data_IF_020754908534
#
_entry.id   IF_020754908534
#
_cell.length_a   1.000
_cell.length_b   1.000
_cell.length_c   1.000
_cell.angle_alpha   90.00
_cell.angle_beta   90.00
_cell.angle_gamma   90.00
#
_symmetry.space_group_name_H-M   'P 1'
#
loop_
_entity.id
_entity.type
_entity.pdbx_description
1 polymer ?
#
# COMPACT_ATOMS: atom_id res chain seq x y z
N UNK A 1 7.08 15.10 9.56
CA UNK A 1 6.88 17.09 9.92
C UNK A 1 8.30 17.20 9.06
N UNK A 2 9.07 16.87 9.06
CA UNK A 2 10.46 17.95 7.90
C UNK A 2 10.06 17.98 6.80
N UNK A 3 9.36 16.78 6.50
CA UNK A 3 8.82 16.96 4.74
C UNK A 3 7.76 17.64 4.80
N UNK A 4 6.99 17.68 5.23
CA UNK A 4 5.81 18.16 5.11
C UNK A 4 6.47 19.64 5.19
N UNK A 5 6.59 20.38 6.09
CA UNK A 5 7.12 21.91 6.39
C UNK A 5 8.09 22.54 5.26
N UNK A 6 8.60 21.40 4.35
CA UNK A 6 9.74 22.07 3.32
C UNK A 6 8.98 21.64 1.50
N UNK A 7 8.26 20.40 1.71
CA UNK A 7 7.40 20.44 0.63
C UNK A 7 6.23 21.08 0.36
N UNK A 8 6.57 21.78 -1.07
CA UNK A 8 5.12 21.97 -1.91
C UNK A 8 4.54 22.17 -2.57
N UNK A 9 4.60 20.39 -3.17
CA UNK A 9 3.95 19.11 -3.56
C UNK A 9 3.90 17.96 -3.00
N UNK A 10 2.95 17.27 -3.48
CA UNK A 10 2.71 15.73 -3.25
C UNK A 10 4.01 15.22 -3.74
N UNK A 11 4.52 15.33 -4.87
CA UNK A 11 5.53 14.96 -5.43
C UNK A 11 7.00 15.63 -4.59
N UNK A 12 6.97 16.69 -4.63
CA UNK A 12 8.05 17.26 -3.62
C UNK A 12 8.20 16.46 -2.51
N UNK A 13 7.41 16.35 -1.81
CA UNK A 13 7.05 15.86 -0.40
C UNK A 13 7.77 13.93 -0.28
N UNK A 14 7.51 13.69 -1.75
CA UNK A 14 8.02 12.33 -1.80
C UNK A 14 9.15 12.07 -2.15
N UNK A 15 9.98 12.88 -2.69
CA UNK A 15 11.56 13.16 -3.11
C UNK A 15 11.69 13.48 -1.90
N UNK A 16 11.42 14.40 -0.77
CA UNK A 16 12.38 15.04 -0.09
C UNK A 16 12.21 14.08 0.64
N UNK A 17 10.90 12.92 1.24
CA UNK A 17 11.33 11.87 2.05
C UNK A 17 12.34 10.99 1.71
N UNK A 18 12.34 10.75 0.66
CA UNK A 18 13.04 9.42 -0.59
C UNK A 18 14.65 9.92 -0.16
N UNK A 19 14.86 10.96 -0.58
CA UNK A 19 16.62 11.92 0.18
C UNK A 19 16.42 12.04 1.36
N UNK A 20 15.69 12.07 2.24
CA UNK A 20 15.91 11.89 3.81
C UNK A 20 16.38 10.73 4.23
N UNK A 21 15.52 9.53 3.54
CA UNK A 21 15.51 7.87 3.72
C UNK A 21 16.94 7.91 3.47
N UNK A 22 17.48 8.50 2.36
CA UNK A 22 18.66 7.83 1.86
C UNK A 22 20.19 8.59 2.83
N UNK A 23 19.99 9.59 3.57
CA UNK A 23 20.51 10.45 4.30
C UNK A 23 20.78 9.45 5.91
N UNK A 24 19.80 9.30 5.95
CA UNK A 24 19.64 8.82 7.74
C UNK A 24 19.13 7.30 7.51
N UNK A 25 18.30 7.00 6.64
CA UNK A 25 18.23 5.27 7.02
C UNK A 25 17.11 5.35 7.56
N UNK A 26 15.95 3.87 7.92
CA UNK A 26 14.98 3.82 8.20
C UNK A 26 15.49 2.48 8.73
N UNK A 27 15.10 2.60 10.82
CA UNK A 27 15.84 1.17 11.35
C UNK A 27 14.61 0.71 11.66
N UNK A 28 12.92 0.77 11.22
CA UNK A 28 11.77 0.19 11.77
C UNK A 28 11.67 -0.91 10.40
N UNK A 29 11.02 -1.99 10.58
CA UNK A 29 10.44 -3.09 9.53
C UNK A 29 9.95 -2.72 8.50
N UNK A 30 9.41 -1.48 8.42
CA UNK A 30 9.05 -0.56 6.95
C UNK A 30 7.82 -0.05 7.50
N UNK A 31 7.31 1.14 6.43
CA UNK A 31 6.25 1.80 6.24
C UNK A 31 5.97 2.46 5.35
N UNK A 32 4.44 2.40 5.39
CA UNK A 32 3.67 3.34 4.01
C UNK A 32 3.61 4.51 4.18
N UNK A 33 4.08 5.89 3.61
CA UNK A 33 3.38 7.20 4.19
C UNK A 33 2.60 7.54 2.46
N UNK A 34 1.91 8.13 2.54
CA UNK A 34 0.85 8.98 1.88
C UNK A 34 1.36 10.20 1.81
N UNK A 35 1.37 11.29 0.07
CA UNK A 35 1.26 12.71 0.49
C UNK A 35 0.45 12.95 -0.73
N UNK A 36 -0.14 13.92 -0.36
CA UNK A 36 -1.47 14.27 -1.41
C UNK A 36 -1.46 15.55 -1.60
N UNK A 37 -1.66 16.23 -2.92
CA UNK A 37 -2.32 17.58 -2.81
C UNK A 37 -3.17 17.52 -3.78
N UNK A 38 -3.73 19.06 -4.21
CA UNK A 38 -5.03 18.92 -4.94
C UNK A 38 -4.92 18.38 -6.71
N UNK A 39 -3.54 18.02 -6.59
CA UNK A 39 -3.21 17.78 -8.33
C UNK A 39 -2.99 16.30 -8.27
N UNK A 40 -2.45 16.26 -7.17
CA UNK A 40 -1.90 14.38 -7.27
C UNK A 40 -1.51 13.71 -5.97
N UNK A 41 -1.29 12.42 -6.08
CA UNK A 41 -0.97 11.60 -4.84
C UNK A 41 0.01 10.73 -5.05
N UNK A 42 0.88 10.51 -4.36
CA UNK A 42 1.72 9.92 -3.82
C UNK A 42 2.06 8.78 -2.93
N UNK A 43 2.50 7.20 -3.41
CA UNK A 43 2.68 6.25 -2.48
C UNK A 43 3.79 6.08 -2.25
N UNK A 44 4.54 6.11 -0.95
CA UNK A 44 5.99 6.08 -0.63
C UNK A 44 5.84 4.56 0.38
N UNK A 45 6.48 3.99 0.09
CA UNK A 45 6.98 2.38 1.00
C UNK A 45 8.65 2.56 1.06
N UNK A 46 8.71 2.28 2.35
CA UNK A 46 10.27 2.82 2.64
C UNK A 46 10.32 1.02 3.47
N UNK A 47 11.75 0.81 3.37
CA UNK A 47 11.75 -1.16 3.82
C UNK A 47 13.13 -0.18 4.87
N UNK A 48 13.48 -0.94 5.87
CA UNK A 48 14.66 -0.91 6.66
C UNK A 48 15.94 -0.75 6.12
N UNK A 49 16.81 -0.03 5.98
CA UNK A 49 17.85 0.90 5.50
C UNK A 49 17.70 2.23 4.83
N UNK A 50 18.05 2.50 3.95
CA UNK A 50 18.12 2.97 3.19
C UNK A 50 17.43 3.17 1.81
N UNK A 51 16.57 2.00 1.45
CA UNK A 51 15.89 1.62 0.17
C UNK A 51 14.15 2.34 0.22
N UNK A 52 14.13 2.95 -0.82
CA UNK A 52 12.33 3.21 -0.74
C UNK A 52 11.78 3.08 -2.13
N UNK A 53 10.40 3.43 -2.48
CA UNK A 53 9.56 3.36 -3.84
C UNK A 53 8.74 3.99 -3.59
N UNK A 54 8.48 5.31 -4.70
CA UNK A 54 7.26 5.65 -4.56
C UNK A 54 6.29 5.88 -5.67
N UNK A 55 5.03 5.95 -5.84
CA UNK A 55 4.29 5.45 -7.22
C UNK A 55 3.10 6.21 -6.85
N UNK A 56 3.04 7.33 -7.91
CA UNK A 56 1.79 8.10 -8.74
C UNK A 56 0.67 7.15 -8.18
N UNK A 57 -0.37 7.71 -7.54
CA UNK A 57 -2.05 7.38 -7.74
C UNK A 57 -2.62 7.83 -8.87
N UNK A 58 -2.86 7.01 -10.06
CA UNK A 58 -3.56 7.53 -11.02
C UNK A 58 -4.83 8.14 -10.70
N UNK A 59 -4.85 9.14 -11.67
CA UNK A 59 -6.07 10.03 -11.02
C UNK A 59 -7.28 9.79 -10.84
N UNK A 60 -8.06 8.62 -12.01
CA UNK A 60 -9.07 8.16 -12.06
C UNK A 60 -8.98 6.58 -10.80
N UNK A 61 -8.08 6.37 -10.05
CA UNK A 61 -7.84 5.49 -9.16
C UNK A 61 -7.73 5.30 -8.06
N UNK A 62 -7.87 4.31 -7.08
CA UNK A 62 -7.99 4.68 -5.63
C UNK A 62 -6.74 3.82 -5.39
N UNK A 63 -5.85 3.81 -3.78
CA UNK A 63 -5.38 2.65 -3.33
C UNK A 63 -5.84 2.17 -2.20
N UNK A 64 -6.08 0.86 -1.66
CA UNK A 64 -6.25 0.80 -0.36
C UNK A 64 -4.73 0.40 0.25
N UNK A 65 -4.31 0.90 0.89
CA UNK A 65 -3.26 0.28 1.89
C UNK A 65 -3.53 0.28 3.15
N UNK A 66 -3.33 -1.09 3.34
CA UNK A 66 -3.55 -2.22 4.56
C UNK A 66 -1.95 -2.33 5.46
N UNK A 67 -1.55 -3.01 6.33
CA UNK A 67 -0.56 -3.18 7.02
C UNK A 67 0.43 -4.18 5.99
N UNK A 68 0.75 -3.75 4.92
CA UNK A 68 1.72 -4.55 4.22
C UNK A 68 1.87 -3.65 3.27
N UNK A 69 3.10 -3.71 2.04
CA UNK A 69 3.20 -3.14 0.48
C UNK A 69 2.47 -3.62 -0.16
N UNK A 70 1.87 -2.50 -0.89
CA UNK A 70 1.29 -2.28 -1.78
C UNK A 70 1.62 -2.02 -3.39
N UNK A 71 2.48 -2.26 -3.55
CA UNK A 71 3.63 -1.74 -4.69
C UNK A 71 3.95 -3.16 -4.90
N UNK A 72 3.82 -3.31 -6.37
CA UNK A 72 3.87 -4.68 -7.39
C UNK A 72 5.18 -4.23 -8.11
N UNK A 73 4.60 -4.09 -10.01
CA UNK A 73 5.55 -3.94 -10.76
C UNK A 73 5.58 -2.48 -10.58
N UNK A 74 7.81 -2.40 -10.28
CA UNK A 74 8.16 -1.14 -10.20
C UNK A 74 8.96 -1.03 -11.33
N UNK A 75 8.55 0.23 -12.50
CA UNK A 75 9.10 0.68 -13.41
C UNK A 75 10.18 2.24 -13.11
N UNK A 76 11.60 1.96 -12.62
CA UNK A 76 12.27 3.52 -12.23
C UNK A 76 12.69 4.26 -13.72
N UNK A 77 12.53 3.64 -14.52
CA UNK A 77 12.45 4.38 -15.95
C UNK A 77 11.16 5.19 -15.81
N UNK A 78 9.61 4.91 -15.55
CA UNK A 78 8.88 5.80 -15.67
C UNK A 78 8.66 6.66 -14.39
N UNK A 79 9.43 8.18 -15.00
CA UNK A 79 9.75 9.03 -14.43
C UNK A 79 8.52 9.84 -13.57
N UNK A 80 7.55 9.68 -14.62
CA UNK A 80 6.06 10.30 -14.43
C UNK A 80 5.59 9.56 -13.26
N UNK A 81 5.45 8.44 -12.84
CA UNK A 81 4.63 7.32 -12.34
C UNK A 81 5.49 6.96 -10.82
N UNK A 82 7.15 6.95 -10.94
CA UNK A 82 7.49 6.55 -10.04
C UNK A 82 9.08 7.07 -9.59
N UNK A 83 9.44 6.95 -8.51
CA UNK A 83 10.74 7.54 -7.84
C UNK A 83 10.84 6.65 -6.96
N UNK A 84 12.27 6.17 -6.77
CA UNK A 84 12.93 5.21 -5.57
C UNK A 84 14.73 4.91 -5.64
N UNK A 85 15.43 4.73 -4.40
CA UNK A 85 16.57 4.60 -4.01
C UNK A 85 17.09 3.66 -5.50
N UNK A 86 18.14 4.18 -6.34
CA UNK A 86 18.77 4.29 -7.37
C UNK A 86 19.58 2.41 -7.42
N UNK A 87 19.43 2.10 -6.45
CA UNK A 87 19.82 0.31 -5.92
C UNK A 87 19.00 -0.27 -5.66
N UNK A 88 17.64 0.48 -5.34
CA UNK A 88 16.42 -0.64 -5.19
C UNK A 88 16.43 -2.12 -5.54
N UNK A 89 16.68 -2.37 -6.91
CA UNK A 89 16.44 -3.59 -7.72
C UNK A 89 17.69 -4.00 -7.62
N UNK A 90 18.75 -3.39 -7.93
CA UNK A 90 19.87 -4.44 -7.79
C UNK A 90 20.35 -4.65 -6.54
N UNK A 91 20.30 -3.94 -5.67
CA UNK A 91 20.19 -4.37 -4.00
C UNK A 91 19.51 -5.78 -3.67
N UNK A 92 18.13 -5.93 -4.08
CA UNK A 92 17.30 -7.31 -4.09
C UNK A 92 18.16 -8.16 -4.64
N UNK A 93 18.71 -7.97 -5.69
CA UNK A 93 19.24 -9.05 -7.00
C UNK A 93 20.67 -9.58 -5.85
N UNK A 94 21.59 -8.82 -5.65
CA UNK A 94 22.88 -8.87 -4.40
C UNK A 94 22.43 -9.60 -3.47
N UNK A 95 21.01 -9.32 -2.76
CA UNK A 95 20.60 -10.33 -1.55
C UNK A 95 20.29 -11.50 -2.00
N UNK A 96 19.65 -12.10 -3.08
CA UNK A 96 19.37 -13.20 -3.52
C UNK A 96 18.32 -13.07 -3.65
N UNK A 97 17.23 -11.86 -3.16
CA UNK A 97 15.89 -11.54 -2.58
C UNK A 97 15.16 -12.35 -4.03
N UNK A 98 15.67 -11.44 -5.37
CA UNK A 98 15.15 -10.94 -6.54
C UNK A 98 16.11 -11.62 -7.44
N UNK A 99 15.57 -12.37 -8.84
CA UNK A 99 16.15 -12.90 -9.98
C UNK A 99 15.56 -12.95 -10.81
N UNK A 100 15.70 -11.83 -12.00
CA UNK A 100 14.96 -11.84 -13.23
C UNK A 100 14.13 -12.84 -13.93
N UNK A 101 15.23 -14.15 -13.85
CA UNK A 101 15.18 -15.58 -14.83
C UNK A 101 14.41 -16.22 -13.65
N UNK A 102 14.08 -16.59 -12.68
CA UNK A 102 13.14 -16.69 -11.87
C UNK A 102 11.77 -16.16 -11.57
N UNK A 103 11.89 -15.09 -11.45
CA UNK A 103 10.65 -13.88 -10.57
C UNK A 103 10.26 -12.94 -11.88
N UNK A 104 10.41 -13.02 -12.59
CA UNK A 104 10.02 -12.13 -14.20
C UNK A 104 10.32 -10.64 -13.87
N UNK A 105 9.37 -9.89 -13.93
CA UNK A 105 9.22 -8.74 -13.61
C UNK A 105 9.63 -8.30 -12.07
N UNK A 106 10.22 -7.12 -11.59
CA UNK A 106 10.11 -7.09 -10.20
C UNK A 106 9.36 -6.37 -9.62
N UNK A 107 8.97 -7.45 -8.71
CA UNK A 107 7.59 -7.17 -7.61
C UNK A 107 8.03 -6.41 -6.59
N UNK A 108 7.60 -5.65 -6.13
CA UNK A 108 8.51 -4.72 -4.79
C UNK A 108 7.63 -5.69 -3.86
N UNK A 109 6.45 -5.70 -3.51
CA UNK A 109 5.77 -6.24 -2.55
C UNK A 109 6.17 -7.73 -2.43
N UNK A 110 6.40 -8.41 -3.22
CA UNK A 110 6.70 -9.65 -3.24
C UNK A 110 8.31 -9.53 -2.15
N UNK A 111 9.13 -8.85 -3.10
CA UNK A 111 10.51 -9.10 -3.03
C UNK A 111 10.99 -8.21 -1.56
N UNK A 112 10.32 -7.53 -1.44
CA UNK A 112 10.46 -6.36 0.22
C UNK A 112 8.98 -6.80 1.49
N UNK A 113 8.43 -7.09 0.93
CA UNK A 113 7.35 -7.68 1.94
C UNK A 113 8.14 -8.56 2.73
N UNK A 114 7.59 -8.80 3.92
CA UNK A 114 7.89 -9.92 4.92
C UNK A 114 7.09 -11.07 3.86
N UNK A 115 7.69 -12.21 4.41
CA UNK A 115 6.75 -13.48 3.59
C UNK A 115 5.41 -13.76 4.62
N UNK A 116 4.64 -13.63 4.16
CA UNK A 116 3.54 -13.95 4.63
C UNK A 116 3.46 -15.49 4.98
N UNK A 117 3.19 -15.81 6.42
CA UNK A 117 3.13 -17.18 6.43
C UNK A 117 1.73 -17.57 5.61
N UNK A 118 1.83 -18.07 4.53
CA UNK A 118 0.84 -18.53 3.83
C UNK A 118 -1.04 -18.03 3.82
N UNK A 119 -0.84 -17.74 2.50
CA UNK A 119 -2.26 -16.92 1.87
C UNK A 119 -3.12 -16.42 2.79
N UNK A 120 -3.37 -16.40 3.90
CA UNK A 120 -4.44 -15.03 4.58
C UNK A 120 -4.02 -14.30 5.78
N UNK A 121 -3.76 -13.07 5.91
CA UNK A 121 -3.56 -12.11 6.88
C UNK A 121 -4.86 -11.40 7.02
N UNK A 122 -4.70 -10.89 8.23
CA UNK A 122 -5.82 -9.68 8.26
C UNK A 122 -5.42 -8.61 7.56
N UNK A 123 -4.37 -7.93 7.12
CA UNK A 123 -4.01 -7.27 6.07
C UNK A 123 -4.78 -7.73 4.80
N UNK A 124 -4.58 -8.82 3.96
CA UNK A 124 -4.93 -9.14 2.84
C UNK A 124 -6.71 -8.99 2.77
N UNK A 125 -7.16 -9.79 4.11
CA UNK A 125 -8.79 -9.11 3.84
C UNK A 125 -9.00 -7.95 3.96
N UNK A 126 -8.54 -6.97 4.55
CA UNK A 126 -8.74 -5.65 4.61
C UNK A 126 -8.93 -5.10 3.05
N UNK A 127 -7.20 -5.66 2.80
CA UNK A 127 -7.43 -5.41 1.13
C UNK A 127 -8.29 -5.48 0.32
N UNK A 128 -8.78 -6.67 0.35
CA UNK A 128 -10.03 -7.68 -0.27
C UNK A 128 -11.22 -6.87 0.13
N UNK A 129 -11.56 -6.80 0.76
CA UNK A 129 -12.89 -5.99 1.29
C UNK A 129 -12.89 -4.41 0.97
N UNK A 130 -11.77 -3.92 1.09
CA UNK A 130 -11.85 -2.36 0.88
C UNK A 130 -11.59 -2.45 -0.83
N UNK A 131 -11.09 -2.77 -1.49
CA UNK A 131 -11.14 -3.34 -2.80
C UNK A 131 -12.56 -3.65 -3.47
N UNK A 132 -12.68 -4.33 -2.94
CA UNK A 132 -14.76 -5.37 -3.48
C UNK A 132 -15.94 -4.32 -2.97
N UNK A 133 -15.84 -3.14 -2.42
CA UNK A 133 -16.43 -1.82 -1.68
C UNK A 133 -16.49 -0.90 -2.51
N UNK A 134 -15.26 -0.51 -2.67
CA UNK A 134 -15.22 0.65 -3.87
C UNK A 134 -15.17 -0.08 -5.23
N UNK A 135 -14.81 -0.87 -5.87
CA UNK A 135 -15.25 -1.35 -6.88
C UNK A 135 -16.55 -1.79 -7.31
N UNK A 136 -16.87 -2.61 -6.16
CA UNK A 136 -19.08 -3.33 -6.34
C UNK A 136 -18.38 -4.55 -7.27
N UNK A 137 -17.46 -5.15 -7.18
CA UNK A 137 -17.13 -6.37 -7.54
C UNK A 137 -16.29 -7.39 -6.17
N UNK A 138 -16.80 -8.62 -7.06
CA UNK A 138 -16.63 -10.14 -6.37
C UNK A 138 -14.83 -9.53 -6.79
N UNK A 139 -13.97 -10.10 -5.70
CA UNK A 139 -12.44 -10.38 -5.82
C UNK A 139 -12.17 -11.77 -5.26
N UNK A 140 -11.02 -12.47 -5.46
CA UNK A 140 -10.40 -13.31 -4.68
C UNK A 140 -10.28 -13.12 -3.28
N UNK A 141 -10.69 -13.25 -2.34
CA UNK A 141 -9.95 -13.03 -1.20
C UNK A 141 -8.57 -13.25 -1.17
N UNK A 142 -7.79 -14.17 -1.52
CA UNK A 142 -6.76 -14.84 -1.88
C UNK A 142 -5.80 -14.45 -2.78
N UNK A 143 -6.53 -13.54 -3.71
CA UNK A 143 -5.59 -13.16 -4.90
C UNK A 143 -5.11 -12.01 -4.75
N UNK A 144 -4.68 -11.81 -5.79
CA UNK A 144 -3.26 -10.70 -6.24
C UNK A 144 -3.85 -9.08 -6.31
N UNK A 145 -3.76 -8.44 -5.88
CA UNK A 145 -4.25 -7.26 -5.73
C UNK A 145 -3.70 -5.92 -6.60
N UNK A 146 -4.33 -5.19 -7.87
CA UNK A 146 -3.29 -4.21 -8.22
C UNK A 146 -3.43 -3.16 -7.29
N UNK A 147 -2.03 -2.38 -7.64
CA UNK A 147 -1.66 -1.47 -6.54
C UNK A 147 -2.72 -0.48 -6.80
N UNK A 148 -3.60 0.12 -7.82
CA UNK A 148 -5.03 0.76 -7.41
C UNK A 148 -5.95 0.44 -8.25
N UNK A 149 -7.26 0.85 -7.85
CA UNK A 149 -8.22 0.14 -8.72
C UNK A 149 -9.25 1.43 -8.64
N UNK A 150 -10.39 1.59 -10.31
CA UNK A 150 -10.82 2.32 -10.57
C UNK A 150 -12.10 2.06 -9.76
N UNK A 151 -12.66 3.04 -9.21
CA UNK A 151 -13.53 2.90 -8.13
C UNK A 151 -15.29 2.58 -9.27
N UNK A 152 -16.06 1.58 -8.86
CA UNK A 152 -17.25 1.49 -9.28
C UNK A 152 -18.51 2.51 -9.73
N UNK A 153 -18.03 3.56 -8.84
CA UNK A 153 -18.86 5.15 -8.85
C UNK A 153 -18.39 5.88 -8.46
N UNK A 154 -18.07 7.38 -8.64
CA UNK A 154 -18.04 8.46 -8.11
C UNK A 154 -17.70 8.59 -6.55
N UNK A 155 -16.99 8.44 -6.00
CA UNK A 155 -16.95 8.09 -4.28
C UNK A 155 -17.34 9.15 -3.46
N UNK A 156 -18.12 9.43 -2.51
CA UNK A 156 -18.57 10.70 -1.54
C UNK A 156 -17.63 10.44 -0.38
N UNK A 157 -17.38 11.52 1.05
CA UNK A 157 -16.99 11.17 2.34
C UNK A 157 -17.84 9.56 2.88
N UNK A 158 -18.69 10.19 3.16
CA UNK A 158 -19.68 9.12 3.29
C UNK A 158 -19.30 7.44 2.88
N UNK A 159 -18.78 7.49 1.22
CA UNK A 159 -18.56 5.87 1.20
C UNK A 159 -17.25 5.67 1.68
N UNK A 160 -16.05 6.43 2.05
CA UNK A 160 -14.69 6.23 2.55
C UNK A 160 -15.37 6.04 4.44
N UNK A 161 -16.15 7.00 5.01
CA UNK A 161 -16.25 6.52 6.50
C UNK A 161 -17.18 5.23 6.34
N UNK A 162 -17.77 5.17 5.78
CA UNK A 162 -18.35 3.59 5.83
C UNK A 162 -17.50 2.19 5.59
N UNK A 163 -16.39 2.53 4.66
CA UNK A 163 -15.35 1.56 4.58
C UNK A 163 -14.45 1.81 5.71
N UNK A 164 -14.30 2.63 6.27
CA UNK A 164 -13.19 2.91 7.49
C UNK A 164 -14.37 2.23 8.86
N UNK A 165 -15.63 2.18 8.44
CA UNK A 165 -16.92 1.16 9.72
C UNK A 165 -16.84 -0.04 9.35
N UNK A 166 -16.32 -0.49 8.31
CA UNK A 166 -16.87 -1.66 7.98
C UNK A 166 -16.39 -2.96 8.60
N UNK A 167 -17.60 -3.63 9.31
CA UNK A 167 -17.03 -5.15 9.75
C UNK A 167 -17.13 -6.12 8.94
N UNK A 168 -16.86 -6.48 7.93
CA UNK A 168 -16.68 -7.45 6.94
C UNK A 168 -18.32 -8.04 6.77
N UNK A 169 -19.39 -7.06 7.15
CA UNK A 169 -21.08 -7.50 7.11
C UNK A 169 -21.07 -8.08 5.99
N UNK A 170 -22.15 -9.04 5.77
CA UNK A 170 -22.41 -9.84 5.31
C UNK A 170 -21.59 -11.05 4.33
N UNK A 171 -20.04 -11.30 5.16
CA UNK A 171 -19.01 -12.38 4.59
C UNK A 171 -18.83 -13.67 5.27
N UNK A 172 -18.48 -14.22 5.23
CA UNK A 172 -18.01 -15.15 5.95
C UNK A 172 -16.65 -14.56 7.13
N UNK A 173 -16.41 -13.59 6.94
CA UNK A 173 -15.82 -12.70 7.99
C UNK A 173 -16.27 -12.15 9.27
N UNK A 174 -17.84 -11.72 9.04
CA UNK A 174 -18.57 -10.59 9.72
C UNK A 174 -18.09 -10.69 11.17
N UNK A 175 -17.47 -9.77 11.55
CA UNK A 175 -17.45 -9.43 12.99
C UNK A 175 -18.54 -8.58 13.77
N UNK A 176 -19.27 -8.28 13.38
CA UNK A 176 -20.42 -7.24 14.04
C UNK A 176 -21.12 -8.11 14.83
N UNK A 177 -21.15 -9.49 14.52
CA UNK A 177 -22.14 -10.28 15.80
C UNK A 177 -20.95 -10.30 16.89
N UNK A 178 -19.81 -10.50 16.96
CA UNK A 178 -18.75 -10.46 17.95
C UNK A 178 -18.90 -8.95 19.08
N UNK A 179 -18.85 -8.19 17.56
CA UNK A 179 -19.20 -6.52 18.53
C UNK A 179 -20.43 -6.37 19.52
N UNK A 180 -21.57 -7.22 19.13
CA UNK A 180 -23.12 -6.95 19.04
C UNK A 180 -23.31 -7.75 20.57
N UNK A 181 -22.49 -8.63 20.71
CA UNK A 181 -22.50 -9.71 22.14
C UNK A 181 -21.27 -9.03 23.13
N UNK A 182 -20.60 -7.96 22.57
CA UNK A 182 -20.01 -7.49 24.08
C UNK A 182 -18.41 -8.09 23.80
N UNK A 183 -17.67 -8.29 22.96
CA UNK A 183 -16.44 -8.37 22.58
C UNK A 183 -15.69 -7.27 21.86
N UNK A 184 -15.45 -6.17 22.85
CA UNK A 184 -14.60 -5.01 22.59
C UNK A 184 -13.33 -5.39 21.34
N UNK A 185 -13.42 -6.68 21.53
CA UNK A 185 -11.36 -7.11 21.20
C UNK A 185 -12.06 -8.26 19.74
N UNK A 186 -13.00 -7.65 18.87
CA UNK A 186 -13.20 -7.73 17.77
C UNK A 186 -12.82 -7.12 16.51
N UNK A 187 -11.94 -7.51 15.96
CA UNK A 187 -10.48 -6.51 15.95
C UNK A 187 -10.66 -6.34 14.14
N UNK A 188 -12.07 -6.72 13.42
CA UNK A 188 -12.00 -6.04 11.82
C UNK A 188 -11.89 -4.54 11.66
N UNK A 189 -11.64 -3.81 12.46
CA UNK A 189 -11.89 -2.31 12.50
C UNK A 189 -10.68 -1.64 13.48
N UNK A 190 -9.95 -2.40 13.77
CA UNK A 190 -8.77 -1.33 14.26
C UNK A 190 -7.80 -1.38 13.01
N UNK A 191 -8.37 -0.37 12.48
CA UNK A 191 -7.76 0.33 11.32
C UNK A 191 -6.59 1.69 12.17
#
# INVERSE_FOLDING_TARGET
RLVIERARSSREAAETAGKLIEAFGYTSSGRTYTFADKNEAWILAVVKGRRWVAQRVPDDGVVVVPNHYVHREVNLEDKANFMGSPDLISYARERGWYDPDRDGAFDFSRTYGQPSPKDFSVNTLRRWRGVSLITGKSWDEKGSFPFSVKPGKPLKIEDLTSLLRDHYEGTNYDESDGYKRGNPNTTAQRT
#
